data_IF_808226899949
#
_entry.id   IF_808226899949
#
_cell.length_a   1.000
_cell.length_b   1.000
_cell.length_c   1.000
_cell.angle_alpha   90.00
_cell.angle_beta   90.00
_cell.angle_gamma   90.00
#
_symmetry.space_group_name_H-M   'P 1'
#
loop_
_entity.id
_entity.type
_entity.pdbx_description
1 polymer ?
#
# COMPACT_ATOMS: atom_id res chain seq x y z
N UNK A 1 -2.47 12.57 0.70
CA UNK A 1 -1.35 11.40 0.17
C UNK A 1 -2.70 9.99 -0.04
N UNK A 2 -3.16 9.28 -1.14
CA UNK A 2 -4.22 9.04 -1.32
C UNK A 2 -4.15 7.25 -1.00
N UNK A 3 -4.50 6.57 -0.19
CA UNK A 3 -4.47 5.14 0.16
C UNK A 3 -5.67 4.80 -0.77
N UNK A 4 -4.86 3.94 -1.51
CA UNK A 4 -5.41 3.00 -2.73
C UNK A 4 -6.34 1.84 -1.72
N UNK A 5 -7.94 1.40 -2.27
CA UNK A 5 -8.62 0.22 -2.28
C UNK A 5 -8.84 -0.13 -3.47
N UNK A 6 -8.44 -0.61 -4.13
CA UNK A 6 -9.41 -1.18 -5.35
C UNK A 6 -9.75 -2.85 -4.88
N UNK A 7 -11.20 -2.85 -5.33
CA UNK A 7 -11.39 -4.37 -5.36
C UNK A 7 -12.07 -4.48 -6.96
N UNK A 8 -11.16 -5.47 -7.40
CA UNK A 8 -11.86 -5.80 -9.06
C UNK A 8 -13.36 -5.37 -9.02
N UNK A 9 -13.54 -4.57 -10.05
CA UNK A 9 -14.66 -4.05 -10.20
C UNK A 9 -15.54 -2.74 -10.07
N UNK A 10 -15.46 -1.74 -9.63
CA UNK A 10 -16.25 -0.92 -9.03
C UNK A 10 -15.85 0.36 -10.05
N UNK A 11 -16.88 0.89 -10.22
CA UNK A 11 -17.15 2.14 -10.55
C UNK A 11 -16.72 3.01 -9.56
N UNK A 12 -15.96 3.68 -8.76
CA UNK A 12 -16.24 4.91 -7.75
C UNK A 12 -16.23 6.38 -7.93
N UNK A 13 -16.67 7.04 -8.38
CA UNK A 13 -16.90 8.21 -8.38
C UNK A 13 -16.22 8.96 -7.16
N UNK A 14 -14.78 9.91 -6.73
CA UNK A 14 -14.24 10.08 -5.88
C UNK A 14 -13.63 11.47 -5.93
N UNK A 15 -14.59 12.28 -4.90
CA UNK A 15 -15.13 13.47 -4.36
C UNK A 15 -13.32 13.88 -3.70
N UNK A 16 -12.13 14.71 -4.22
CA UNK A 16 -11.37 14.59 -3.00
C UNK A 16 -11.91 16.31 -2.29
N UNK A 17 -11.62 16.11 -1.14
CA UNK A 17 -11.96 17.47 -0.33
C UNK A 17 -10.71 18.01 -0.01
N UNK A 18 -10.29 19.41 -0.20
CA UNK A 18 -8.85 19.93 0.41
C UNK A 18 -9.69 20.35 1.94
N UNK A 19 -8.44 19.55 2.71
CA UNK A 19 -8.38 20.12 4.34
C UNK A 19 -7.60 21.55 4.14
N UNK A 20 -8.37 23.03 3.96
CA UNK A 20 -7.89 24.20 4.45
C UNK A 20 -7.26 24.39 5.90
N UNK A 21 -5.92 24.42 6.11
CA UNK A 21 -5.41 24.68 7.42
C UNK A 21 -5.73 26.29 7.38
N UNK A 22 -6.44 25.93 8.67
CA UNK A 22 -6.88 27.05 10.11
C UNK A 22 -5.64 27.95 10.59
N UNK A 23 -5.25 28.33 10.09
CA UNK A 23 -4.26 29.65 11.04
C UNK A 23 -5.12 31.03 11.62
N UNK A 24 -4.94 31.48 12.58
CA UNK A 24 -5.69 32.22 13.51
C UNK A 24 -5.84 33.31 13.51
N UNK A 25 -5.42 34.05 12.07
CA UNK A 25 -5.54 35.78 11.96
C UNK A 25 -6.32 35.77 10.83
N UNK A 26 -7.83 36.38 11.66
CA UNK A 26 -8.76 36.90 10.55
C UNK A 26 -9.04 37.50 9.66
N UNK A 27 -8.63 37.31 8.02
CA UNK A 27 -9.64 38.26 6.82
C UNK A 27 -10.31 37.28 6.34
N UNK A 28 -12.14 37.76 6.44
CA UNK A 28 -12.69 37.26 5.95
C UNK A 28 -12.82 37.92 4.19
N UNK A 29 -12.22 36.03 3.45
CA UNK A 29 -12.55 35.92 2.18
C UNK A 29 -13.66 35.42 1.79
N UNK A 30 -14.13 35.92 0.45
CA UNK A 30 -15.53 35.83 0.16
C UNK A 30 -15.61 34.29 -0.43
N UNK A 31 -16.64 33.40 -0.13
CA UNK A 31 -16.35 32.26 -0.63
C UNK A 31 -16.71 32.04 -2.79
N UNK A 32 -15.61 32.13 -3.40
CA UNK A 32 -15.00 31.51 -4.52
C UNK A 32 -16.18 30.30 -5.02
N UNK A 33 -16.54 30.33 -6.04
CA UNK A 33 -16.96 28.49 -6.77
C UNK A 33 -15.71 27.90 -6.82
N UNK A 34 -16.20 27.07 -6.22
CA UNK A 34 -15.41 25.42 -6.50
C UNK A 34 -15.61 25.38 -7.91
N UNK A 35 -14.73 24.81 -8.73
CA UNK A 35 -14.73 24.48 -10.29
C UNK A 35 -14.95 23.25 -9.62
N UNK A 36 -16.15 22.35 -10.05
CA UNK A 36 -16.48 20.87 -9.67
C UNK A 36 -15.99 20.43 -11.14
N UNK A 37 -14.79 20.12 -11.06
CA UNK A 37 -14.21 18.76 -12.10
C UNK A 37 -14.29 17.87 -11.83
N UNK A 38 -15.73 16.78 -12.50
CA UNK A 38 -15.64 15.89 -12.21
C UNK A 38 -14.79 15.24 -13.60
N UNK A 39 -13.71 14.39 -13.08
CA UNK A 39 -12.94 13.98 -13.75
C UNK A 39 -13.20 12.57 -13.65
N UNK A 40 -13.59 12.31 -15.14
CA UNK A 40 -13.93 10.42 -15.51
C UNK A 40 -12.53 10.20 -15.06
N UNK A 41 -12.55 9.22 -13.88
CA UNK A 41 -10.74 8.50 -14.61
C UNK A 41 -11.10 7.22 -15.07
N UNK A 42 -11.11 7.73 -16.33
CA UNK A 42 -11.05 6.54 -17.60
C UNK A 42 -10.39 5.22 -17.42
N UNK A 43 -11.01 3.94 -17.59
CA UNK A 43 -9.98 2.92 -17.00
C UNK A 43 -9.23 2.80 -17.52
N UNK A 44 -7.58 3.19 -17.82
CA UNK A 44 -6.69 3.47 -18.32
C UNK A 44 -5.74 2.81 -17.84
N UNK A 45 -5.61 1.49 -18.31
CA UNK A 45 -4.62 0.76 -17.93
C UNK A 45 -3.02 1.82 -17.95
N UNK A 46 -2.24 1.75 -16.79
CA UNK A 46 -0.86 2.85 -17.24
C UNK A 46 -0.55 2.17 -18.57
N UNK A 47 0.04 3.10 -18.93
CA UNK A 47 1.35 2.30 -20.37
C UNK A 47 2.41 1.59 -19.87
N UNK A 48 2.49 0.64 -20.92
CA UNK A 48 3.72 -0.03 -20.92
C UNK A 48 4.82 0.39 -20.14
N UNK A 49 5.70 -0.44 -19.31
CA UNK A 49 6.95 0.30 -19.41
C UNK A 49 8.21 -0.59 -18.93
N UNK A 50 9.03 -0.36 -19.54
CA UNK A 50 10.30 -1.09 -19.18
C UNK A 50 10.46 -1.62 -17.58
N UNK A 51 11.01 -2.69 -17.54
CA UNK A 51 10.92 -2.91 -15.93
C UNK A 51 12.54 -3.89 -16.15
N UNK A 52 13.34 -3.58 -14.95
CA UNK A 52 14.09 -4.95 -15.05
C UNK A 52 14.07 -5.63 -13.51
N UNK A 53 14.19 -6.73 -13.57
CA UNK A 53 14.59 -7.34 -11.87
C UNK A 53 15.57 -7.94 -11.58
N UNK A 54 16.21 -7.71 -10.99
CA UNK A 54 17.13 -8.36 -9.95
C UNK A 54 16.82 -10.04 -9.20
N UNK A 55 17.18 -11.06 -9.58
CA UNK A 55 16.71 -11.60 -9.12
C UNK A 55 15.89 -12.92 -9.58
N UNK A 56 15.85 -13.77 -10.02
CA UNK A 56 14.87 -14.77 -10.08
C UNK A 56 14.83 -15.95 -9.50
N UNK A 57 14.50 -15.62 -7.79
CA UNK A 57 14.25 -16.17 -7.18
C UNK A 57 12.47 -16.65 -7.05
N UNK A 58 11.86 -17.09 -5.80
CA UNK A 58 10.51 -17.10 -5.74
C UNK A 58 9.68 -16.04 -6.10
N UNK A 59 9.98 -14.74 -5.75
CA UNK A 59 8.92 -13.35 -5.65
C UNK A 59 9.94 -12.76 -7.22
N UNK A 60 10.88 -12.68 -7.48
CA UNK A 60 11.51 -11.80 -9.05
C UNK A 60 10.75 -13.06 -9.86
N UNK A 61 10.64 -14.32 -10.21
CA UNK A 61 9.85 -15.13 -11.13
C UNK A 61 8.36 -14.48 -11.49
N UNK A 62 7.44 -14.78 -10.07
CA UNK A 62 6.50 -14.32 -9.92
C UNK A 62 6.10 -13.21 -10.36
N UNK A 63 6.77 -11.74 -10.19
CA UNK A 63 6.60 -10.32 -10.45
C UNK A 63 7.07 -10.61 -11.93
N UNK A 64 7.93 -11.44 -12.45
CA UNK A 64 8.33 -11.14 -13.99
C UNK A 64 7.16 -12.16 -14.77
N UNK A 65 6.40 -12.90 -14.48
CA UNK A 65 5.17 -13.71 -14.66
C UNK A 65 4.10 -12.45 -14.74
N UNK A 66 4.09 -12.08 -13.69
CA UNK A 66 3.11 -11.47 -13.68
C UNK A 66 2.87 -10.00 -14.46
N UNK A 67 4.00 -9.18 -14.53
CA UNK A 67 4.39 -7.75 -15.59
C UNK A 67 4.38 -8.49 -16.84
N UNK A 68 4.98 -9.54 -17.15
CA UNK A 68 4.97 -9.64 -18.29
C UNK A 68 3.31 -10.31 -18.97
N UNK A 69 2.73 -10.46 -18.03
CA UNK A 69 0.86 -10.87 -18.60
C UNK A 69 0.57 -9.41 -18.41
N UNK A 70 0.81 -8.48 -17.50
CA UNK A 70 0.25 -7.65 -17.79
C UNK A 70 0.72 -6.25 -18.97
N UNK A 71 1.62 -7.41 -20.04
CA UNK A 71 1.77 -6.49 -21.59
C UNK A 71 2.91 -5.84 -20.71
N UNK A 72 4.02 -5.34 -20.23
CA UNK A 72 4.95 -4.51 -19.52
C UNK A 72 6.24 -5.48 -20.50
N UNK A 73 7.16 -4.45 -20.51
CA UNK A 73 8.67 -5.10 -21.46
C UNK A 73 9.66 -5.37 -20.01
N UNK A 74 9.42 -6.43 -19.56
CA UNK A 74 10.55 -6.99 -18.77
C UNK A 74 11.88 -8.30 -18.80
N UNK A 75 12.90 -7.12 -18.37
CA UNK A 75 14.15 -8.30 -18.27
C UNK A 75 14.46 -8.74 -16.56
N UNK A 76 14.33 -9.99 -16.47
CA UNK A 76 15.07 -10.22 -15.26
C UNK A 76 16.54 -10.98 -15.45
N UNK A 77 17.31 -10.51 -14.19
CA UNK A 77 18.68 -10.64 -13.65
C UNK A 77 18.48 -11.83 -13.37
N UNK A 78 19.80 -12.90 -13.20
CA UNK A 78 19.97 -13.76 -12.16
C UNK A 78 21.56 -14.35 -12.30
N UNK A 79 22.23 -14.61 -11.47
CA UNK A 79 23.75 -14.86 -11.59
C UNK A 79 23.49 -16.68 -11.81
N UNK A 80 22.37 -17.43 -11.43
CA UNK A 80 22.40 -19.02 -11.41
C UNK A 80 21.55 -19.22 -12.80
N UNK A 81 21.68 -19.59 -13.73
CA UNK A 81 21.13 -20.39 -15.30
C UNK A 81 19.83 -20.81 -15.05
N UNK A 82 20.28 -21.81 -13.66
CA UNK A 82 18.77 -22.50 -13.12
C UNK A 82 18.13 -22.20 -12.27
N UNK A 83 18.03 -20.96 -12.35
CA UNK A 83 17.10 -19.66 -11.60
C UNK A 83 15.78 -19.43 -12.42
N UNK A 84 16.16 -19.26 -13.16
CA UNK A 84 15.08 -19.05 -14.66
C UNK A 84 14.33 -20.39 -14.96
N UNK A 85 14.44 -21.50 -15.29
CA UNK A 85 13.08 -22.52 -14.43
C UNK A 85 12.17 -22.50 -13.85
N UNK A 86 12.21 -21.51 -13.18
CA UNK A 86 11.18 -21.25 -11.74
C UNK A 86 10.40 -20.03 -12.48
N UNK A 87 10.60 -19.68 -13.99
CA UNK A 87 10.00 -18.40 -14.97
C UNK A 87 8.59 -19.69 -15.21
N UNK A 88 7.05 -18.90 -15.54
CA UNK A 88 6.12 -19.79 -16.27
C UNK A 88 6.50 -20.04 -17.59
N UNK A 89 5.76 -21.05 -18.08
CA UNK A 89 6.16 -20.96 -19.72
C UNK A 89 5.45 -20.48 -20.39
N UNK A 90 4.30 -19.26 -19.68
CA UNK A 90 3.75 -17.97 -20.58
C UNK A 90 4.55 -16.62 -20.26
N UNK A 91 6.03 -16.94 -19.86
CA UNK A 91 6.78 -15.22 -19.74
C UNK A 91 7.47 -15.27 -21.11
N UNK A 92 7.14 -13.71 -21.84
CA UNK A 92 7.46 -13.45 -22.92
C UNK A 92 8.47 -11.96 -22.62
N UNK A 93 9.32 -11.97 -21.95
CA UNK A 93 10.12 -11.07 -22.07
C UNK A 93 11.77 -11.58 -21.93
N UNK A 94 12.56 -10.99 -21.63
CA UNK A 94 14.28 -11.42 -21.34
C UNK A 94 14.37 -11.93 -20.33
N UNK A 95 15.13 -13.23 -20.35
CA UNK A 95 16.56 -13.60 -19.12
C UNK A 95 17.51 -13.26 -19.46
N UNK A 96 18.44 -12.59 -18.21
CA UNK A 96 20.05 -12.52 -18.37
C UNK A 96 20.80 -13.27 -17.48
N UNK A 97 21.72 -13.98 -17.85
CA UNK A 97 22.72 -14.35 -16.69
C UNK A 97 23.65 -13.57 -16.81
N UNK A 98 23.46 -12.76 -15.34
CA UNK A 98 24.27 -12.21 -14.69
C UNK A 98 24.68 -11.58 -13.32
N UNK A 99 25.33 -10.75 -12.85
CA UNK A 99 25.16 -10.04 -11.48
C UNK A 99 24.34 -8.50 -11.34
N UNK A 100 23.53 -8.49 -10.79
CA UNK A 100 22.36 -6.90 -10.45
C UNK A 100 23.38 -5.89 -10.40
N UNK A 101 24.03 -5.90 -9.34
CA UNK A 101 25.34 -4.78 -9.52
C UNK A 101 26.23 -4.93 -10.28
N UNK A 102 26.50 -5.25 -11.04
CA UNK A 102 27.55 -5.47 -12.33
C UNK A 102 26.62 -4.30 -13.63
N UNK A 103 27.71 -3.18 -13.29
CA UNK A 103 27.23 -1.81 -14.54
C UNK A 103 26.84 -2.66 -16.19
N UNK A 104 28.04 -3.66 -16.71
CA UNK A 104 28.15 -4.41 -17.71
C UNK A 104 26.39 -5.07 -18.15
N UNK A 105 26.46 -5.60 -17.13
CA UNK A 105 24.91 -6.79 -17.06
C UNK A 105 23.68 -5.55 -17.01
N UNK A 106 23.64 -4.59 -15.82
CA UNK A 106 22.62 -3.24 -16.39
C UNK A 106 22.39 -2.71 -17.74
N UNK A 107 23.26 -3.18 -17.76
CA UNK A 107 23.29 -1.82 -19.62
C UNK A 107 23.39 -2.96 -20.73
N UNK A 108 23.16 -4.30 -20.80
CA UNK A 108 22.88 -5.07 -21.30
C UNK A 108 21.24 -5.21 -21.22
N UNK A 109 20.97 -5.48 -19.84
CA UNK A 109 19.53 -5.24 -19.63
C UNK A 109 18.50 -4.03 -19.85
N UNK A 110 19.02 -3.46 -20.70
CA UNK A 110 18.40 -2.28 -21.01
C UNK A 110 18.34 -0.71 -19.83
N UNK A 111 19.11 -1.12 -19.05
CA UNK A 111 18.60 0.41 -17.93
C UNK A 111 18.98 1.74 -18.63
N UNK A 112 19.55 2.01 -19.20
CA UNK A 112 19.13 3.43 -19.76
C UNK A 112 17.92 4.08 -19.98
N UNK A 113 17.31 3.18 -20.68
CA UNK A 113 15.90 3.19 -20.96
C UNK A 113 14.70 2.62 -19.65
N UNK A 114 14.93 2.08 -18.85
CA UNK A 114 14.00 1.70 -17.43
C UNK A 114 13.65 2.35 -17.09
N UNK A 115 12.01 2.29 -16.91
CA UNK A 115 11.10 3.15 -16.09
C UNK A 115 11.13 2.42 -14.95
N UNK A 116 11.58 1.35 -14.35
CA UNK A 116 11.86 0.52 -13.22
C UNK A 116 12.92 -0.33 -13.34
N UNK A 117 13.39 -0.07 -11.74
CA UNK A 117 14.43 -1.05 -11.61
C UNK A 117 13.77 -1.89 -9.65
N UNK A 118 13.58 -3.22 -10.14
CA UNK A 118 13.32 -4.10 -8.86
C UNK A 118 14.85 -4.87 -8.49
N UNK A 119 15.26 -4.78 -7.49
CA UNK A 119 16.06 -5.66 -7.00
C UNK A 119 16.00 -6.54 -5.59
N UNK A 120 15.33 -7.83 -6.25
CA UNK A 120 14.63 -9.35 -5.29
C UNK A 120 15.14 -9.90 -4.99
N UNK A 121 16.34 -9.86 -4.90
CA UNK A 121 17.42 -11.20 -4.51
C UNK A 121 17.17 -11.36 -2.99
N UNK A 122 18.06 -12.70 -2.58
CA UNK A 122 18.09 -13.27 -1.42
C UNK A 122 19.16 -11.94 -0.83
N UNK A 123 20.31 -11.00 -1.26
CA UNK A 123 20.89 -10.19 -0.56
C UNK A 123 20.55 -8.86 -0.37
N UNK A 124 20.39 -8.97 0.84
CA UNK A 124 20.34 -7.23 1.14
C UNK A 124 21.10 -6.25 0.62
N UNK A 125 22.61 -6.15 0.88
CA UNK A 125 23.70 -4.94 0.19
C UNK A 125 23.26 -5.50 -1.63
N UNK A 126 23.48 -6.54 -1.92
CA UNK A 126 23.23 -6.59 -3.06
C UNK A 126 21.81 -5.54 -3.89
N UNK A 127 21.05 -6.45 -3.22
CA UNK A 127 19.62 -5.04 -3.48
C UNK A 127 20.05 -3.98 -3.40
N UNK A 128 20.52 -3.48 -2.20
CA UNK A 128 20.59 -1.95 -2.08
C UNK A 128 21.57 -1.18 -2.99
N UNK A 129 22.71 -2.08 -3.26
CA UNK A 129 23.76 -1.58 -4.28
C UNK A 129 23.27 -1.39 -5.66
N UNK A 130 22.71 -2.72 -6.12
CA UNK A 130 21.82 -2.21 -7.61
C UNK A 130 20.76 -1.15 -7.37
N UNK A 131 20.26 -0.79 -6.40
CA UNK A 131 19.15 0.43 -6.57
C UNK A 131 19.88 1.68 -6.55
N UNK A 132 21.34 1.80 -5.66
CA UNK A 132 22.30 2.98 -6.10
C UNK A 132 22.83 2.80 -7.25
N UNK A 133 23.12 1.84 -7.66
CA UNK A 133 23.87 2.06 -8.93
C UNK A 133 22.69 2.45 -10.04
N UNK A 134 21.72 2.44 -9.98
CA UNK A 134 20.24 2.27 -11.26
C UNK A 134 19.90 4.11 -10.71
N UNK A 135 19.88 4.40 -9.35
CA UNK A 135 19.56 5.57 -9.36
C UNK A 135 20.95 7.00 -9.68
N UNK A 136 22.19 6.83 -9.44
CA UNK A 136 23.69 7.28 -9.48
C UNK A 136 24.06 7.49 -10.92
N UNK A 137 23.98 6.54 -11.49
CA UNK A 137 24.96 6.01 -12.49
C UNK A 137 23.80 5.93 -13.91
N UNK A 138 22.59 5.56 -14.01
CA UNK A 138 21.52 5.74 -14.77
C UNK A 138 20.25 6.80 -14.41
N UNK A 139 20.20 7.22 -13.54
CA UNK A 139 19.38 8.24 -13.45
C UNK A 139 17.93 7.30 -13.14
N UNK A 140 17.81 6.29 -13.31
CA UNK A 140 16.17 4.96 -12.93
C UNK A 140 15.47 6.08 -11.50
N UNK A 141 14.59 6.73 -11.95
CA UNK A 141 14.01 7.06 -10.61
C UNK A 141 13.21 6.18 -9.93
N UNK A 142 12.57 4.97 -10.32
CA UNK A 142 11.71 4.02 -9.87
C UNK A 142 12.44 3.45 -9.19
N UNK A 143 13.14 2.75 -8.36
CA UNK A 143 13.81 1.82 -7.76
C UNK A 143 13.12 1.05 -6.62
N UNK A 144 13.31 0.11 -6.44
CA UNK A 144 12.87 -1.18 -5.70
C UNK A 144 13.33 -1.51 -5.32
N UNK A 145 13.86 -1.91 -3.41
CA UNK A 145 14.56 -2.97 -2.90
C UNK A 145 13.96 -3.62 -2.10
N UNK A 146 14.16 -5.28 -2.10
CA UNK A 146 13.91 -6.23 -1.12
C UNK A 146 14.54 -6.02 -0.06
N UNK A 147 14.09 -5.92 1.25
CA UNK A 147 15.09 -5.79 2.46
C UNK A 147 14.18 -7.19 3.03
N UNK A 148 15.27 -8.44 3.72
CA UNK A 148 15.03 -9.20 4.25
C UNK A 148 14.81 -9.39 5.21
N UNK A 149 16.86 -8.46 6.17
CA UNK A 149 16.67 -8.07 7.46
C UNK A 149 16.09 -6.89 8.13
N UNK A 150 14.91 -6.62 9.04
CA UNK A 150 13.77 -5.96 9.03
C UNK A 150 15.25 -4.59 10.32
N UNK A 151 16.32 -4.71 10.34
CA UNK A 151 17.41 -4.36 11.39
C UNK A 151 17.92 -3.18 10.59
N UNK A 152 18.23 -2.96 9.30
CA UNK A 152 18.58 -2.70 8.41
C UNK A 152 18.13 -1.28 7.98
N UNK A 153 16.83 -1.06 8.49
CA UNK A 153 15.42 -0.47 7.67
C UNK A 153 15.95 0.89 7.78
N UNK A 154 16.22 1.21 8.81
CA UNK A 154 16.69 3.08 8.78
C UNK A 154 17.75 3.28 7.64
N UNK A 155 19.02 2.20 7.75
CA UNK A 155 19.76 2.63 6.90
C UNK A 155 18.97 3.15 5.52
N UNK A 156 18.46 1.75 4.89
CA UNK A 156 17.37 2.40 3.77
C UNK A 156 16.52 3.58 3.96
N UNK A 157 15.98 4.00 4.38
CA UNK A 157 15.02 5.20 4.67
C UNK A 157 16.30 6.56 4.90
N UNK A 158 16.95 6.05 5.54
CA UNK A 158 18.18 7.43 5.13
C UNK A 158 18.68 7.88 3.96
N UNK A 159 19.04 6.63 3.28
CA UNK A 159 19.13 6.69 1.91
C UNK A 159 18.45 7.05 0.85
N UNK A 160 17.04 7.59 1.40
CA UNK A 160 16.02 7.83 0.19
C UNK A 160 15.79 6.88 -0.25
N UNK A 161 15.86 5.22 -0.32
CA UNK A 161 15.70 4.06 -1.08
C UNK A 161 14.03 3.24 -0.32
N UNK A 162 13.25 3.18 -1.84
CA UNK A 162 11.96 2.71 -1.81
C UNK A 162 12.16 1.07 -1.70
N UNK A 163 11.65 0.49 -0.51
CA UNK A 163 11.60 -0.76 0.03
C UNK A 163 10.36 -1.78 0.37
N UNK A 164 10.49 -3.01 -0.08
CA UNK A 164 9.29 -3.75 0.78
C UNK A 164 10.29 -4.93 1.90
N UNK A 165 9.99 -4.35 3.33
CA UNK A 165 10.17 -5.77 3.53
C UNK A 165 9.42 -6.82 3.86
N UNK A 166 9.80 -8.15 3.09
CA UNK A 166 9.10 -9.00 4.02
C UNK A 166 8.65 -9.75 4.11
N UNK A 167 9.70 -9.82 5.87
CA UNK A 167 10.00 -10.27 6.41
C UNK A 167 8.64 -9.69 7.57
N UNK A 168 8.41 -8.20 7.78
CA UNK A 168 7.61 -7.50 8.31
C UNK A 168 6.27 -7.86 7.68
N UNK A 169 5.99 -7.57 6.58
CA UNK A 169 4.76 -7.78 5.79
C UNK A 169 4.50 -9.53 5.95
N UNK A 170 5.62 -10.42 5.90
CA UNK A 170 4.89 -11.66 6.35
C UNK A 170 4.10 -11.89 8.17
N UNK A 171 4.82 -11.10 8.86
CA UNK A 171 4.87 -11.43 10.26
C UNK A 171 3.70 -11.05 10.27
N UNK A 172 3.35 -9.53 10.17
CA UNK A 172 2.07 -9.14 10.29
C UNK A 172 0.89 -9.52 9.11
N UNK A 173 1.11 -10.27 8.20
CA UNK A 173 -0.11 -11.35 7.80
C UNK A 173 -0.33 -12.24 9.16
N UNK A 174 0.62 -12.93 9.59
CA UNK A 174 0.12 -13.91 10.73
C UNK A 174 -0.25 -13.14 11.21
N UNK A 175 0.14 -12.06 12.37
CA UNK A 175 -0.42 -11.39 13.49
C UNK A 175 -2.03 -11.27 13.07
N UNK A 176 -2.05 -10.84 12.31
CA UNK A 176 -3.68 -10.41 11.52
C UNK A 176 -4.32 -11.91 11.41
N UNK A 177 -3.93 -12.98 11.12
CA UNK A 177 -4.16 -14.41 11.26
C UNK A 177 -4.46 -15.23 12.41
N UNK A 178 -3.98 -14.43 13.63
CA UNK A 178 -3.96 -15.03 14.95
C UNK A 178 -5.14 -14.48 15.95
N UNK A 179 -6.20 -13.23 15.34
CA UNK A 179 -6.50 -12.42 16.09
C UNK A 179 -6.30 -12.25 17.64
N UNK A 180 -5.46 -12.29 17.92
CA UNK A 180 -4.43 -11.69 19.40
C UNK A 180 -4.58 -10.23 19.11
N UNK A 181 -4.56 -9.57 18.34
CA UNK A 181 -5.20 -8.39 18.50
C UNK A 181 -6.92 -7.92 18.73
N UNK A 182 -7.34 -7.24 19.29
CA UNK A 182 -8.35 -6.84 19.38
C UNK A 182 -8.49 -5.77 18.47
N UNK A 183 -7.96 -4.65 17.49
CA UNK A 183 -8.13 -4.62 16.54
C UNK A 183 -6.89 -4.66 15.59
N UNK A 184 -6.98 -5.74 14.64
CA UNK A 184 -5.73 -6.06 14.02
C UNK A 184 -5.83 -4.79 12.54
N UNK A 185 -4.40 -4.47 12.58
CA UNK A 185 -4.04 -2.73 11.75
C UNK A 185 -4.02 -3.71 10.57
N UNK A 186 -5.23 -3.40 9.22
CA UNK A 186 -5.30 -3.45 7.98
C UNK A 186 -3.94 -2.75 6.95
N UNK A 187 -3.79 -1.52 7.60
CA UNK A 187 -2.71 -0.65 6.93
C UNK A 187 -1.79 -0.30 8.80
N UNK A 188 -0.59 0.22 8.65
CA UNK A 188 -0.28 0.68 10.22
C UNK A 188 0.63 1.59 9.46
N UNK A 189 0.85 2.93 9.87
CA UNK A 189 1.52 3.70 9.11
C UNK A 189 2.62 4.03 9.84
N UNK A 190 4.28 4.41 10.14
CA UNK A 190 5.36 5.22 10.60
C UNK A 190 4.82 4.64 12.03
N UNK A 191 5.67 3.53 12.56
CA UNK A 191 5.94 2.83 14.45
C UNK A 191 4.72 3.14 14.80
N UNK A 192 3.47 2.54 14.32
CA UNK A 192 2.17 2.62 14.93
C UNK A 192 1.75 4.19 15.57
N UNK A 193 2.48 4.97 15.22
CA UNK A 193 1.31 6.05 15.40
C UNK A 193 -0.41 6.16 15.27
N UNK A 194 -0.45 6.04 13.60
CA UNK A 194 -1.88 5.79 12.87
C UNK A 194 -1.69 4.28 12.39
N UNK A 195 -2.79 3.93 12.81
CA UNK A 195 -3.11 2.19 12.02
C UNK A 195 -4.81 2.56 11.64
N UNK A 196 -5.01 1.76 10.47
CA UNK A 196 -6.13 1.70 9.94
C UNK A 196 -6.89 0.15 10.17
N UNK A 197 -7.41 0.19 11.23
CA UNK A 197 -8.00 -1.13 11.52
C UNK A 197 -10.01 -1.24 11.23
N UNK A 198 -10.28 -2.50 11.11
CA UNK A 198 -11.67 -2.63 11.19
C UNK A 198 -12.17 -2.60 12.58
N UNK A 199 -13.75 -2.11 12.70
CA UNK A 199 -14.35 -1.53 13.71
C UNK A 199 -15.84 -2.42 13.70
N UNK A 200 -16.02 -2.91 14.62
CA UNK A 200 -18.05 -3.47 14.00
C UNK A 200 -18.52 -2.19 15.27
N UNK A 201 -19.36 -1.52 14.29
CA UNK A 201 -20.34 -0.82 15.92
C UNK A 201 -21.69 -1.86 16.30
N UNK A 202 -21.25 -1.63 18.12
CA UNK A 202 -22.14 -2.66 18.66
C UNK A 202 -23.78 -1.85 18.84
N UNK A 203 -24.42 -2.75 19.76
CA UNK A 203 -25.83 -2.11 20.13
C UNK A 203 -25.51 -0.62 20.87
N UNK A 204 -24.52 -0.11 21.73
CA UNK A 204 -24.68 1.06 22.05
C UNK A 204 -24.21 1.84 20.93
N UNK A 205 -23.33 2.07 20.48
CA UNK A 205 -23.09 2.54 18.99
C UNK A 205 -24.29 2.78 18.07
N UNK A 206 -25.16 2.09 18.01
CA UNK A 206 -26.16 2.39 17.10
C UNK A 206 -26.75 3.74 17.27
N UNK A 207 -27.74 4.31 16.32
CA UNK A 207 -27.95 5.16 16.40
C UNK A 207 -27.14 6.71 16.65
N UNK A 208 -26.19 6.62 17.10
CA UNK A 208 -25.00 7.53 16.77
C UNK A 208 -24.19 8.09 15.57
N UNK A 209 -24.49 9.52 15.28
CA UNK A 209 -23.95 10.04 14.05
C UNK A 209 -22.12 9.68 14.15
N UNK A 210 -22.13 9.55 12.77
CA UNK A 210 -19.93 9.32 12.38
C UNK A 210 -19.49 10.28 13.15
N UNK A 211 -19.77 11.70 13.36
CA UNK A 211 -19.28 12.84 13.98
C UNK A 211 -19.18 12.74 15.39
N UNK A 212 -20.14 12.32 15.64
CA UNK A 212 -20.28 12.12 17.40
C UNK A 212 -19.17 10.48 18.17
N UNK A 213 -18.98 9.89 17.12
CA UNK A 213 -18.32 8.25 17.52
C UNK A 213 -16.74 8.66 16.88
N UNK A 214 -16.75 9.77 15.64
CA UNK A 214 -15.04 9.98 15.65
C UNK A 214 -14.48 11.22 16.78
N UNK A 215 -14.85 11.91 17.34
CA UNK A 215 -14.77 13.05 18.12
C UNK A 215 -15.01 11.84 19.88
N UNK A 216 -15.67 10.69 19.91
CA UNK A 216 -15.57 10.44 21.52
C UNK A 216 -14.83 9.16 21.39
N UNK A 217 -14.44 8.40 19.64
CA UNK A 217 -13.30 7.24 19.96
C UNK A 217 -11.74 8.34 19.51
N UNK A 218 -11.58 9.37 19.50
CA UNK A 218 -10.32 10.20 18.58
C UNK A 218 -9.88 9.13 17.28
N UNK A 219 -10.83 8.86 16.61
CA UNK A 219 -10.46 8.15 15.54
C UNK A 219 -11.14 8.93 13.96
N UNK A 220 -10.78 8.69 12.83
CA UNK A 220 -11.21 9.19 11.72
C UNK A 220 -11.89 8.09 11.02
N UNK A 221 -13.41 7.92 10.49
CA UNK A 221 -14.01 7.25 9.73
C UNK A 221 -14.05 7.45 8.11
N UNK A 222 -13.32 6.05 7.69
CA UNK A 222 -13.32 6.59 6.09
C UNK A 222 -14.04 5.51 5.17
N UNK A 223 -14.50 4.66 6.02
CA UNK A 223 -15.46 4.03 4.94
C UNK A 223 -16.46 3.33 6.28
N UNK A 224 -17.81 2.73 6.12
CA UNK A 224 -18.94 2.64 6.33
C UNK A 224 -19.04 1.42 5.73
N UNK A 225 -18.94 0.38 5.67
CA UNK A 225 -19.80 -1.03 5.00
C UNK A 225 -20.84 -1.90 5.66
N UNK A 226 -22.14 -1.48 4.98
CA UNK A 226 -23.48 -1.95 5.44
C UNK A 226 -23.95 -2.88 4.12
N UNK A 227 -23.89 -3.78 4.64
CA UNK A 227 -25.16 -5.32 3.56
C UNK A 227 -24.32 -5.16 2.03
N UNK A 228 -22.73 -5.28 2.34
CA UNK A 228 -22.24 -5.48 1.21
C UNK A 228 -21.56 -4.37 0.52
N UNK A 229 -22.10 -3.15 0.62
CA UNK A 229 -22.34 -2.45 0.04
C UNK A 229 -21.01 -1.10 1.37
N UNK A 230 -20.18 -0.82 0.46
CA UNK A 230 -19.20 0.25 1.11
C UNK A 230 -19.26 2.22 0.65
N UNK A 231 -19.15 2.77 0.82
CA UNK A 231 -19.50 3.99 1.22
C UNK A 231 -18.75 5.56 1.83
N UNK A 232 -18.67 6.44 1.43
CA UNK A 232 -17.50 7.32 2.35
C UNK A 232 -18.38 7.79 3.36
N UNK A 233 -18.79 7.85 4.77
CA UNK A 233 -19.72 8.74 5.57
C UNK A 233 -19.54 9.97 5.47
N UNK A 234 -20.99 10.82 5.49
CA UNK A 234 -21.01 11.65 5.83
C UNK A 234 -20.54 12.56 7.81
N UNK A 235 -20.09 13.45 8.29
CA UNK A 235 -20.20 12.95 9.64
C UNK A 235 -21.73 13.37 10.34
N UNK A 236 -23.18 13.76 9.17
CA UNK A 236 -24.34 13.65 9.99
C UNK A 236 -24.91 12.21 10.01
N UNK A 237 -24.48 11.51 8.78
CA UNK A 237 -24.74 9.97 8.80
C UNK A 237 -24.76 8.94 10.09
N UNK A 238 -25.79 8.21 10.18
CA UNK A 238 -26.20 7.50 11.44
C UNK A 238 -25.33 6.09 11.13
N UNK A 239 -24.55 5.68 11.82
CA UNK A 239 -24.45 4.55 12.47
C UNK A 239 -25.88 3.39 13.06
N UNK A 240 -25.87 2.28 12.41
CA UNK A 240 -26.83 1.06 12.27
C UNK A 240 -25.74 -0.18 13.37
N UNK A 241 -26.54 -0.82 14.10
CA UNK A 241 -25.61 -2.10 14.57
C UNK A 241 -24.98 -3.07 13.14
N UNK A 242 -24.31 -3.72 14.02
CA UNK A 242 -23.36 -4.04 12.61
C UNK A 242 -23.15 -3.52 11.64
N UNK A 243 -22.67 -2.53 11.72
CA UNK A 243 -22.04 -1.75 10.83
C UNK A 243 -20.31 -2.09 11.01
N UNK A 244 -19.57 -2.12 9.67
CA UNK A 244 -18.36 -2.83 9.57
C UNK A 244 -17.54 -0.99 9.46
N UNK A 245 -16.53 -0.62 10.02
CA UNK A 245 -16.10 0.55 9.95
C UNK A 245 -14.90 0.26 9.49
N UNK A 246 -14.04 1.28 8.56
CA UNK A 246 -12.46 1.37 8.03
C UNK A 246 -12.49 2.61 9.11
N UNK A 247 -11.43 2.57 9.96
CA UNK A 247 -10.81 3.70 10.88
C UNK A 247 -9.62 3.55 11.44
N UNK A 248 -9.22 5.17 10.88
CA UNK A 248 -7.50 5.63 11.26
C UNK A 248 -7.53 5.70 12.24
N UNK A 249 -6.78 5.15 13.57
CA UNK A 249 -6.91 5.03 15.21
C UNK A 249 -5.43 5.70 15.65
N UNK A 250 -5.26 6.34 16.88
CA UNK A 250 -4.02 6.61 17.26
C UNK A 250 -3.77 5.52 17.83
N UNK A 251 -2.20 4.88 17.60
CA UNK A 251 -2.07 3.19 18.57
C UNK A 251 -2.75 2.12 18.47
N UNK A 252 -3.32 2.02 17.52
CA UNK A 252 -4.13 1.04 17.07
C UNK A 252 -5.92 0.84 17.84
N UNK A 253 -5.99 1.18 18.57
CA UNK A 253 -7.26 0.84 19.55
C UNK A 253 -7.85 2.62 19.72
N UNK A 254 -9.17 2.35 19.66
CA UNK A 254 -10.01 3.38 19.96
C UNK A 254 -9.93 4.58 21.34
N UNK A 255 -9.96 5.58 21.16
CA UNK A 255 -9.90 5.98 22.46
C UNK A 255 -10.97 5.74 23.28
N UNK A 256 -10.63 5.59 24.84
CA UNK A 256 -10.82 4.91 26.25
C UNK A 256 -12.61 5.36 26.11
N UNK A 257 -13.08 6.68 25.23
CA UNK A 257 -14.91 7.10 25.54
C UNK A 257 -15.75 6.27 24.73
N UNK A 258 -14.94 5.24 23.75
CA UNK A 258 -15.53 4.93 22.73
C UNK A 258 -15.56 3.52 23.29
N UNK A 259 -15.16 2.72 23.88
CA UNK A 259 -14.92 1.49 24.33
C UNK A 259 -16.72 1.21 24.52
N UNK A 260 -16.54 -0.03 24.21
CA UNK A 260 -18.40 -0.67 24.35
C UNK A 260 -18.91 0.07 23.24
N UNK A 261 -19.05 1.09 22.30
CA UNK A 261 -19.40 1.55 21.06
C UNK A 261 -19.28 0.70 20.24
N UNK A 262 -17.86 0.27 20.23
CA UNK A 262 -17.00 -0.62 19.25
C UNK A 262 -16.61 -2.19 19.06
N UNK A 263 -16.54 -2.81 18.35
CA UNK A 263 -16.56 -4.30 18.66
C UNK A 263 -15.41 -4.62 17.20
N UNK A 264 -15.19 -5.71 17.85
CA UNK A 264 -14.08 -6.47 16.28
C UNK A 264 -15.00 -7.22 15.91
N UNK A 265 -14.52 -7.84 14.64
CA UNK A 265 -14.97 -8.02 13.43
C UNK A 265 -15.24 -9.58 13.89
N UNK A 266 -13.75 -10.27 14.37
CA UNK A 266 -14.25 -11.53 14.84
C UNK A 266 -15.19 -11.96 15.86
N UNK A 267 -15.64 -10.87 16.74
CA UNK A 267 -16.59 -11.11 18.02
C UNK A 267 -18.05 -11.56 17.44
N UNK A 268 -17.98 -10.73 16.44
CA UNK A 268 -19.79 -11.11 15.70
C UNK A 268 -20.32 -12.14 14.34
N UNK A 269 -18.61 -12.89 14.12
CA UNK A 269 -19.47 -14.47 13.38
C UNK A 269 -19.46 -15.67 14.26
N UNK A 270 -19.61 -15.79 15.17
CA UNK A 270 -20.00 -17.08 15.67
C UNK A 270 -21.34 -17.05 15.76
N UNK A 271 -21.82 -17.81 14.36
CA UNK A 271 -22.87 -18.52 14.37
C UNK A 271 -23.00 -19.62 14.47
#
# INVERSE_FOLDING_TARGET
MVAYFIRPGDDVDLHVAWITDRSPHGHRQRPGTVPTATARIADRRPPPVHVIIGGCGRVGAQLADQLSREEHDVVIIDADPEAFDRIGSAFNGETLIGNIIDQQTLERAGIVAADVLAAVTNLDNANLMAVQIARELFDVKNTIARLFNPQREDSYRKMGVTYVSGTRLVARAIMKQLDIYTFPPHVGFAEGEIDIVELVVTQKGHGMTVGELQNRGGLRIAAIERDGRTRIPAGKDRLLHDDLLVAAVRGGRPGRKARGLLGTPAATRRV
#
